data_IF_687443104614
#
_entry.id   IF_687443104614
#
_cell.length_a   1.000
_cell.length_b   1.000
_cell.length_c   1.000
_cell.angle_alpha   90.00
_cell.angle_beta   90.00
_cell.angle_gamma   90.00
#
_symmetry.space_group_name_H-M   'P 1'
#
loop_
_entity.id
_entity.type
_entity.pdbx_description
1 polymer ?
#
# COMPACT_ATOMS: atom_id res chain seq x y z
N UNK A 1 -16.48 19.92 -1.67
CA UNK A 1 -15.39 19.77 -2.48
C UNK A 1 -14.23 18.58 -2.37
N UNK A 2 -14.60 17.61 -3.49
CA UNK A 2 -13.76 16.51 -3.47
C UNK A 2 -12.50 17.02 -4.08
N UNK A 3 -11.15 17.19 -3.01
CA UNK A 3 -9.91 17.08 -3.80
C UNK A 3 -9.76 16.11 -4.23
N UNK A 4 -8.98 16.40 -5.53
CA UNK A 4 -8.55 15.40 -6.64
C UNK A 4 -7.42 15.23 -5.95
N UNK A 5 -6.82 14.94 -4.63
CA UNK A 5 -5.28 14.67 -4.66
C UNK A 5 -4.79 13.68 -5.56
N UNK A 6 -3.99 14.01 -6.50
CA UNK A 6 -3.42 12.89 -7.79
C UNK A 6 -2.17 12.70 -6.61
N UNK A 7 -2.37 11.04 -6.99
CA UNK A 7 -0.77 10.50 -5.90
C UNK A 7 -0.09 10.10 -6.94
N UNK A 8 0.84 10.73 -7.12
CA UNK A 8 1.95 10.37 -7.66
C UNK A 8 3.16 8.94 -6.90
N UNK A 9 3.61 8.87 -7.55
CA UNK A 9 4.05 7.13 -7.02
C UNK A 9 5.57 6.31 -8.69
N UNK A 10 6.72 6.37 -8.28
CA UNK A 10 7.78 6.06 -8.94
C UNK A 10 8.42 4.67 -8.31
N UNK A 11 8.41 3.95 -9.38
CA UNK A 11 8.29 2.18 -9.30
C UNK A 11 9.72 2.16 -8.35
N UNK A 12 10.25 2.66 -7.92
CA UNK A 12 11.47 2.66 -7.65
C UNK A 12 11.62 2.81 -5.78
N UNK A 13 10.19 3.50 -5.12
CA UNK A 13 9.20 4.25 -4.16
C UNK A 13 9.07 2.31 -3.34
N UNK A 14 8.40 1.59 -4.71
CA UNK A 14 7.34 0.42 -3.77
C UNK A 14 8.63 -0.94 -3.46
N UNK A 15 8.37 -1.18 -2.22
CA UNK A 15 9.31 -2.26 -1.26
C UNK A 15 8.43 -3.37 -0.75
N UNK A 16 8.70 -4.48 -1.09
CA UNK A 16 8.69 -5.75 -0.50
C UNK A 16 8.96 -5.65 0.86
N UNK A 17 8.42 -6.39 1.94
CA UNK A 17 8.63 -6.52 3.21
C UNK A 17 9.79 -7.67 3.17
N UNK A 18 10.90 -7.08 4.14
CA UNK A 18 12.14 -8.25 4.66
C UNK A 18 11.53 -9.46 4.76
N UNK A 19 10.20 -9.69 5.32
CA UNK A 19 9.94 -11.23 5.64
C UNK A 19 9.40 -11.43 4.66
N UNK A 20 9.40 -11.18 3.35
CA UNK A 20 8.90 -11.67 2.23
C UNK A 20 9.97 -12.66 1.60
N UNK A 21 11.30 -12.76 1.67
CA UNK A 21 12.50 -13.13 1.12
C UNK A 21 12.59 -14.27 1.15
N UNK A 22 11.40 -15.42 1.84
CA UNK A 22 11.65 -16.71 2.08
C UNK A 22 10.19 -17.63 0.99
N UNK A 23 9.19 -16.76 0.74
CA UNK A 23 8.11 -17.15 0.84
C UNK A 23 7.57 -16.87 -0.98
N UNK A 24 7.27 -17.47 -1.96
CA UNK A 24 6.80 -17.66 -3.20
C UNK A 24 5.82 -16.54 -3.59
N UNK A 25 4.82 -16.69 -2.89
CA UNK A 25 3.61 -15.87 -2.87
C UNK A 25 3.25 -14.39 -2.20
N UNK A 26 4.67 -13.75 -1.42
CA UNK A 26 3.96 -12.21 -1.40
C UNK A 26 4.12 -11.75 -2.35
N UNK A 27 2.98 -11.43 -2.58
CA UNK A 27 2.40 -10.39 -4.26
C UNK A 27 2.39 -8.96 -4.09
N UNK A 28 3.01 -7.93 -2.67
CA UNK A 28 2.45 -6.84 -2.33
C UNK A 28 3.44 -6.12 -2.34
N UNK A 29 3.52 -4.79 -2.88
CA UNK A 29 4.28 -3.94 -2.65
C UNK A 29 3.47 -2.83 -2.31
N UNK A 30 4.61 -1.85 -1.39
CA UNK A 30 4.19 -0.82 -0.99
C UNK A 30 5.14 0.59 -0.77
N UNK A 31 4.62 1.65 -1.13
CA UNK A 31 5.10 2.93 -1.56
C UNK A 31 4.79 3.86 -0.58
N UNK A 32 5.88 4.75 0.46
CA UNK A 32 5.04 5.63 0.87
C UNK A 32 5.93 7.03 0.57
N UNK A 33 4.79 7.79 0.55
CA UNK A 33 5.89 9.12 0.24
C UNK A 33 4.77 10.87 0.70
N UNK A 34 4.82 11.64 -0.02
CA UNK A 34 4.42 13.04 0.49
C UNK A 34 3.06 12.95 0.10
N UNK A 35 2.45 12.26 -1.29
CA UNK A 35 1.47 12.11 -1.72
C UNK A 35 0.65 10.94 -0.93
N UNK A 36 1.05 10.28 -0.45
CA UNK A 36 0.32 9.03 0.30
C UNK A 36 1.24 7.92 1.00
N UNK A 37 -0.06 7.03 0.62
CA UNK A 37 0.15 5.11 0.38
C UNK A 37 -0.09 4.62 -0.71
N UNK A 38 0.98 4.18 -1.41
CA UNK A 38 0.49 3.26 -2.84
C UNK A 38 0.88 1.72 -1.94
N UNK A 39 -0.11 0.78 -2.92
CA UNK A 39 -0.43 -0.33 -2.55
C UNK A 39 -0.50 -1.05 -3.66
N UNK A 40 -0.09 -1.83 -4.46
CA UNK A 40 -0.17 -2.60 -5.41
C UNK A 40 0.45 -4.02 -6.04
N UNK A 41 0.18 -4.57 -6.64
CA UNK A 41 0.67 -6.26 -6.97
C UNK A 41 2.23 -6.47 -7.42
N UNK A 42 3.11 -7.21 -6.72
CA UNK A 42 4.03 -7.47 -7.30
C UNK A 42 4.68 -7.72 -8.39
N UNK A 43 3.38 -8.82 -9.11
CA UNK A 43 3.43 -9.63 -10.35
C UNK A 43 2.75 -8.82 -11.24
N UNK A 44 2.56 -8.08 -11.13
CA UNK A 44 1.77 -6.80 -12.44
C UNK A 44 1.76 -5.16 -11.66
N UNK A 45 3.05 -4.76 -11.76
CA UNK A 45 2.97 -3.90 -10.72
C UNK A 45 2.87 -2.76 -12.26
N UNK A 46 1.89 -2.76 -13.43
CA UNK A 46 1.45 -1.76 -14.26
C UNK A 46 -0.18 -2.21 -14.28
N UNK A 47 -0.65 -2.94 -13.26
CA UNK A 47 -2.22 -2.81 -12.80
C UNK A 47 -2.48 -1.96 -11.53
N UNK A 48 -3.92 -1.23 -11.52
CA UNK A 48 -4.25 -0.11 -10.68
C UNK A 48 -3.50 -0.33 -9.26
N UNK A 49 -2.77 0.68 -9.04
CA UNK A 49 -2.56 1.20 -7.77
C UNK A 49 -3.17 1.85 -6.66
N UNK A 50 -3.61 0.90 -5.99
CA UNK A 50 -4.64 1.72 -4.95
C UNK A 50 -3.90 2.87 -3.89
N UNK A 51 -4.31 3.62 -3.70
CA UNK A 51 -3.94 4.69 -3.03
C UNK A 51 -4.88 5.21 -1.90
N UNK A 52 -4.16 5.98 -1.12
CA UNK A 52 -4.15 5.92 0.08
C UNK A 52 -3.47 7.56 1.31
N UNK A 53 -4.20 7.94 1.59
CA UNK A 53 -4.09 9.36 2.58
C UNK A 53 -3.15 8.50 3.72
N UNK A 54 -1.83 9.01 4.26
CA UNK A 54 -1.81 8.76 5.88
C UNK A 54 -2.79 8.42 6.63
N UNK A 55 -3.85 9.51 6.54
CA UNK A 55 -4.68 9.30 7.72
C UNK A 55 -5.65 8.02 7.39
N UNK A 56 -6.09 7.86 6.07
CA UNK A 56 -6.69 5.93 6.05
C UNK A 56 -5.36 5.36 5.87
N UNK A 57 -4.71 5.01 5.69
CA UNK A 57 -3.56 4.50 6.41
C UNK A 57 -3.35 4.03 7.55
N UNK A 58 -2.93 5.70 8.11
CA UNK A 58 -3.31 4.58 9.60
C UNK A 58 -4.08 4.25 10.28
N UNK A 59 -5.48 4.55 10.04
CA UNK A 59 -6.94 3.71 10.60
C UNK A 59 -6.65 2.60 9.76
N UNK A 60 -6.79 2.34 8.78
CA UNK A 60 -6.71 0.95 8.47
C UNK A 60 -5.41 0.14 9.11
N UNK A 61 -4.02 -0.19 9.78
CA UNK A 61 -2.93 -0.61 10.83
C UNK A 61 -3.95 -0.62 11.48
N UNK A 62 -4.24 0.70 12.15
CA UNK A 62 -5.12 0.54 13.80
C UNK A 62 -6.07 -1.01 13.51
N UNK A 63 -7.32 -0.72 12.76
CA UNK A 63 -8.29 -1.78 12.55
C UNK A 63 -7.69 -2.92 12.60
N UNK A 64 -6.65 -3.41 11.38
CA UNK A 64 -5.59 -5.08 11.74
C UNK A 64 -5.29 -4.76 12.93
N UNK A 65 -4.68 -4.12 13.60
CA UNK A 65 -4.26 -4.37 14.63
C UNK A 65 -5.27 -4.89 15.94
N UNK A 66 -6.00 -4.01 15.70
CA UNK A 66 -8.08 -4.53 16.53
C UNK A 66 -8.54 -5.69 16.24
N UNK A 67 -8.06 -6.30 15.05
CA UNK A 67 -8.45 -7.79 14.73
C UNK A 67 -9.84 -7.47 14.00
N UNK A 68 -10.12 -6.36 13.44
CA UNK A 68 -11.50 -5.57 12.96
C UNK A 68 -12.05 -6.37 11.78
N UNK A 69 -10.96 -6.79 10.99
CA UNK A 69 -10.74 -7.87 9.94
C UNK A 69 -10.97 -9.24 9.74
N UNK A 70 -10.99 -9.83 10.89
CA UNK A 70 -10.71 -11.28 10.74
C UNK A 70 -12.39 -11.73 10.72
N UNK A 71 -12.78 -12.56 9.83
CA UNK A 71 -14.30 -13.14 10.27
C UNK A 71 -14.13 -14.53 10.87
#
# INVERSE_FOLDING_TARGET
MTNNKQFYFEDCEFKKSSLSKSISDMCVEVAINNDGVGVRDSKDSQKTTLNFTHQEWSAFIKGVKLNEFNE
#
